data_IF_760126834513
#
_entry.id   IF_760126834513
#
_cell.length_a   1.000
_cell.length_b   1.000
_cell.length_c   1.000
_cell.angle_alpha   90.00
_cell.angle_beta   90.00
_cell.angle_gamma   90.00
#
_symmetry.space_group_name_H-M   'P 1'
#
loop_
_entity.id
_entity.type
_entity.pdbx_description
1 polymer ?
#
# COMPACT_ATOMS: atom_id res chain seq x y z
N UNK A 1 -21.42 -24.85 -19.72
CA UNK A 1 -21.93 -24.94 -18.57
C UNK A 1 -21.08 -24.87 -18.01
N UNK A 2 -19.90 -26.02 -17.91
CA UNK A 2 -18.23 -25.68 -17.07
C UNK A 2 -17.75 -24.37 -17.43
N UNK A 3 -17.55 -24.34 -18.89
CA UNK A 3 -16.77 -23.08 -18.53
C UNK A 3 -17.21 -21.51 -18.01
N UNK A 4 -18.63 -20.83 -17.96
CA UNK A 4 -19.29 -20.29 -17.72
C UNK A 4 -19.04 -20.29 -16.24
N UNK A 5 -19.25 -21.06 -15.67
CA UNK A 5 -18.89 -21.46 -14.10
C UNK A 5 -17.25 -21.05 -13.86
N UNK A 6 -16.21 -21.80 -14.23
CA UNK A 6 -15.03 -21.44 -14.23
C UNK A 6 -14.80 -19.96 -14.79
N UNK A 7 -15.21 -19.40 -15.50
CA UNK A 7 -14.78 -17.73 -15.46
C UNK A 7 -15.61 -16.67 -14.91
N UNK A 8 -17.05 -17.42 -14.09
CA UNK A 8 -17.57 -16.93 -12.58
C UNK A 8 -16.54 -16.81 -11.75
N UNK A 9 -16.03 -18.37 -11.07
CA UNK A 9 -14.99 -18.50 -9.89
C UNK A 9 -13.99 -17.71 -10.32
N UNK A 10 -13.31 -17.70 -11.65
CA UNK A 10 -12.09 -16.96 -11.88
C UNK A 10 -12.31 -15.07 -11.44
N UNK A 11 -13.42 -14.74 -11.73
CA UNK A 11 -14.00 -13.46 -11.76
C UNK A 11 -14.35 -13.17 -10.30
N UNK A 12 -14.62 -13.80 -9.04
CA UNK A 12 -14.99 -13.74 -7.92
C UNK A 12 -13.67 -14.05 -6.68
N UNK A 13 -12.52 -14.18 -7.74
CA UNK A 13 -11.29 -14.83 -6.97
C UNK A 13 -10.65 -13.63 -7.00
N UNK A 14 -10.28 -12.87 -8.29
CA UNK A 14 -10.05 -11.55 -8.37
C UNK A 14 -10.54 -10.17 -7.97
N UNK A 15 -11.95 -10.72 -7.99
CA UNK A 15 -12.57 -8.97 -6.81
C UNK A 15 -12.41 -9.56 -5.52
N UNK A 16 -11.96 -10.74 -4.42
CA UNK A 16 -11.74 -11.04 -3.49
C UNK A 16 -10.77 -10.51 -3.28
N UNK A 17 -9.43 -10.54 -4.01
CA UNK A 17 -8.50 -10.41 -3.80
C UNK A 17 -8.01 -8.80 -3.98
N UNK A 18 -8.56 -7.53 -4.99
CA UNK A 18 -8.92 -6.38 -4.75
C UNK A 18 -9.34 -6.00 -3.73
N UNK A 19 -10.52 -6.51 -3.05
CA UNK A 19 -11.57 -6.12 -1.74
C UNK A 19 -10.31 -6.62 -0.70
N UNK A 20 -9.51 -7.48 -0.97
CA UNK A 20 -8.44 -7.93 0.51
C UNK A 20 -7.49 -6.67 0.24
N UNK A 21 -6.77 -6.71 -0.31
CA UNK A 21 -5.98 -5.22 -1.03
C UNK A 21 -6.12 -4.11 -0.57
N UNK A 22 -7.68 -3.79 -1.05
CA UNK A 22 -7.41 -2.33 -0.46
C UNK A 22 -8.60 -2.64 1.16
N UNK A 23 -8.95 -3.45 1.87
CA UNK A 23 -8.95 -2.95 3.35
C UNK A 23 -7.87 -3.41 4.21
N UNK A 24 -6.73 -4.11 3.64
CA UNK A 24 -6.00 -4.55 3.92
C UNK A 24 -5.09 -2.78 3.93
N UNK A 25 -4.69 -2.21 2.90
CA UNK A 25 -4.36 -1.16 2.79
C UNK A 25 -5.16 0.03 3.79
N UNK A 26 -6.65 0.09 3.75
CA UNK A 26 -6.86 1.27 4.79
C UNK A 26 -6.97 0.51 6.13
N UNK A 27 -7.15 -0.53 6.42
CA UNK A 27 -6.74 -0.97 7.83
C UNK A 27 -5.62 -0.57 8.52
N UNK A 28 -4.94 -1.04 7.62
CA UNK A 28 -3.20 -0.70 8.01
C UNK A 28 -2.83 0.57 7.98
N UNK A 29 -3.04 1.77 7.01
CA UNK A 29 -2.67 2.94 7.67
C UNK A 29 -3.80 3.46 8.57
N UNK A 30 -4.94 3.27 8.83
CA UNK A 30 -5.98 3.43 9.49
C UNK A 30 -5.10 3.30 11.17
N UNK A 31 -4.39 2.31 11.07
CA UNK A 31 -3.69 1.75 12.56
C UNK A 31 -2.13 2.63 12.86
N UNK A 32 -1.59 2.43 12.07
CA UNK A 32 -0.53 3.33 11.73
C UNK A 32 -1.11 5.10 11.81
N UNK A 33 -1.61 5.68 11.27
CA UNK A 33 -1.88 6.98 11.69
C UNK A 33 -2.55 7.68 12.64
N UNK A 34 -3.28 6.37 13.32
CA UNK A 34 -4.30 6.45 14.88
C UNK A 34 -3.19 6.42 16.08
N UNK A 35 -2.02 5.66 15.87
CA UNK A 35 -0.79 4.84 17.06
C UNK A 35 0.15 6.20 16.70
N UNK A 36 0.15 6.64 15.74
CA UNK A 36 0.95 8.05 15.83
C UNK A 36 0.61 8.93 16.25
N UNK A 37 -1.14 9.70 15.62
CA UNK A 37 -1.66 10.76 16.41
C UNK A 37 -1.60 10.39 18.33
N UNK A 38 -2.02 9.00 18.56
CA UNK A 38 -2.69 8.91 19.69
C UNK A 38 -0.86 9.29 20.56
N UNK A 39 -0.01 8.68 20.03
CA UNK A 39 1.42 9.13 20.94
C UNK A 39 1.62 10.22 20.67
N UNK A 40 1.69 10.91 19.76
CA UNK A 40 2.18 12.51 19.70
C UNK A 40 1.40 13.18 19.80
N UNK A 41 -0.30 13.51 20.47
CA UNK A 41 -1.24 14.53 20.67
C UNK A 41 -2.01 13.72 21.69
N UNK A 42 -1.64 12.47 21.99
CA UNK A 42 -2.27 12.14 23.07
C UNK A 42 -4.34 12.12 23.12
N UNK A 43 -5.05 10.85 23.83
CA UNK A 43 -6.32 11.37 23.59
C UNK A 43 -7.18 12.63 24.26
N UNK A 44 -7.21 13.41 23.37
CA UNK A 44 -8.14 14.53 23.64
C UNK A 44 -9.46 15.22 22.66
N UNK A 45 -10.08 16.26 23.18
CA UNK A 45 -11.17 16.69 22.20
C UNK A 45 -11.23 16.27 20.88
N UNK A 46 -9.82 16.65 20.65
CA UNK A 46 -9.69 17.56 18.70
C UNK A 46 -9.06 16.22 18.41
N UNK A 47 -8.33 15.09 19.17
CA UNK A 47 -7.83 13.51 18.82
C UNK A 47 -8.56 13.38 17.55
N UNK A 48 -9.64 12.60 17.86
CA UNK A 48 -10.32 11.80 16.27
C UNK A 48 -10.52 13.02 15.22
N UNK A 49 -10.84 14.48 15.59
CA UNK A 49 -10.61 15.76 14.51
C UNK A 49 -9.47 15.85 13.82
N UNK A 50 -8.13 15.36 14.30
CA UNK A 50 -6.85 15.34 13.52
C UNK A 50 -6.54 14.04 13.02
N UNK A 51 -6.26 13.03 13.89
CA UNK A 51 -6.52 11.76 13.18
C UNK A 51 -6.96 11.80 11.70
N UNK A 52 -8.63 12.12 11.80
CA UNK A 52 -9.02 11.51 10.88
C UNK A 52 -8.79 12.37 9.71
N UNK A 53 -8.45 13.41 10.12
CA UNK A 53 -7.74 14.70 9.00
C UNK A 53 -6.46 14.30 8.20
N UNK A 54 -5.97 13.69 9.18
CA UNK A 54 -4.24 13.39 9.21
C UNK A 54 -4.11 12.37 8.40
N UNK A 55 -4.98 11.03 8.49
CA UNK A 55 -5.11 9.92 8.02
C UNK A 55 -5.70 9.75 6.55
N UNK A 56 -6.79 11.01 6.24
CA UNK A 56 -7.46 11.08 5.30
C UNK A 56 -6.45 11.44 3.98
N UNK A 57 -5.89 12.70 4.27
CA UNK A 57 -4.86 13.21 4.10
C UNK A 57 -3.40 12.50 3.49
N UNK A 58 -3.11 11.72 5.03
CA UNK A 58 -1.82 10.55 4.74
C UNK A 58 -2.29 9.95 3.03
N UNK A 59 -3.30 9.18 3.07
CA UNK A 59 -4.43 8.20 2.22
C UNK A 59 -4.00 8.86 0.78
N UNK A 60 -4.31 10.11 0.74
CA UNK A 60 -4.63 10.84 -0.63
C UNK A 60 -2.99 10.60 -1.04
N UNK A 61 -2.15 11.32 -0.13
CA UNK A 61 -0.79 11.11 -0.61
C UNK A 61 -0.25 10.07 -0.75
N UNK A 62 -0.32 9.03 -0.50
CA UNK A 62 0.23 7.14 -0.42
C UNK A 62 -0.06 7.22 -1.75
N UNK A 63 -1.18 6.98 -2.30
CA UNK A 63 -1.27 6.51 -3.88
C UNK A 63 -0.86 6.95 -4.85
N UNK A 64 -0.24 7.96 -5.26
CA UNK A 64 0.70 8.77 -5.79
C UNK A 64 1.53 8.65 -5.23
N UNK A 65 1.80 9.06 -4.85
CA UNK A 65 3.68 8.66 -4.30
C UNK A 65 3.90 6.65 -4.52
N UNK A 66 3.19 5.93 -4.11
CA UNK A 66 3.86 4.63 -4.38
C UNK A 66 3.42 4.25 -6.17
N UNK A 67 2.62 5.30 -6.81
CA UNK A 67 2.89 5.16 -8.19
C UNK A 67 3.75 5.61 -9.17
N UNK A 68 4.29 6.91 -8.38
CA UNK A 68 5.59 7.44 -8.75
C UNK A 68 7.04 7.01 -8.43
N UNK A 69 7.29 6.53 -7.07
CA UNK A 69 8.15 5.95 -6.33
C UNK A 69 8.55 4.57 -6.58
N UNK A 70 7.53 3.79 -6.91
CA UNK A 70 7.67 2.13 -7.15
C UNK A 70 8.69 2.17 -8.45
N UNK A 71 8.33 2.85 -9.46
CA UNK A 71 9.33 2.48 -10.83
C UNK A 71 10.53 3.09 -9.95
N UNK A 72 11.12 4.31 -9.38
CA UNK A 72 12.30 4.29 -8.63
C UNK A 72 12.85 3.69 -8.41
N UNK A 73 11.99 3.12 -7.41
CA UNK A 73 12.82 2.01 -6.54
C UNK A 73 13.19 0.68 -7.27
N UNK A 74 12.52 0.37 -8.63
CA UNK A 74 12.45 -0.80 -9.53
C UNK A 74 14.05 -0.67 -9.33
N UNK A 75 14.01 0.88 -10.49
CA UNK A 75 15.50 0.94 -11.16
C UNK A 75 16.48 1.02 -10.07
N UNK A 76 15.98 1.24 -8.80
CA UNK A 76 17.66 1.36 -8.01
C UNK A 76 17.76 0.27 -7.29
N UNK A 77 16.80 -0.43 -7.47
CA UNK A 77 16.80 -2.29 -7.06
C UNK A 77 17.92 -2.55 -8.43
N UNK A 78 17.26 -2.28 -9.27
CA UNK A 78 18.54 -2.99 -10.96
C UNK A 78 19.62 -2.22 -10.87
N UNK A 79 20.32 -1.23 -10.36
CA UNK A 79 20.94 -0.76 -10.31
C UNK A 79 21.89 -1.47 -8.84
N UNK A 80 21.05 -1.63 -8.08
CA UNK A 80 21.92 -2.63 -6.78
C UNK A 80 22.74 -3.85 -7.40
N UNK A 81 21.52 -4.25 -8.60
CA UNK A 81 21.72 -5.99 -8.38
C UNK A 81 22.74 -5.99 -9.75
N UNK A 82 22.51 -4.94 -10.67
CA UNK A 82 23.26 -5.02 -11.86
C UNK A 82 25.18 -4.85 -11.54
N UNK A 83 25.10 -4.15 -10.46
CA UNK A 83 26.75 -4.12 -10.02
C UNK A 83 26.80 -5.61 -9.89
N UNK A 84 26.36 -6.29 -9.38
CA UNK A 84 26.42 -8.10 -9.36
C UNK A 84 27.06 -8.45 -10.55
N UNK A 85 26.59 -8.51 -11.95
CA UNK A 85 26.94 -8.92 -13.11
C UNK A 85 27.95 -8.87 -13.90
N UNK A 86 29.06 -7.27 -13.41
CA UNK A 86 29.57 -6.68 -14.19
C UNK A 86 31.35 -6.86 -13.41
N UNK A 87 31.52 -7.65 -11.97
CA UNK A 87 32.73 -8.09 -11.67
C UNK A 87 32.84 -9.43 -11.58
N UNK A 88 32.44 -10.36 -12.31
CA UNK A 88 32.86 -11.99 -12.37
C UNK A 88 33.13 -12.13 -14.00
N UNK A 89 33.87 -11.38 -14.67
CA UNK A 89 34.22 -11.72 -15.74
C UNK A 89 36.10 -10.84 -15.71
N UNK A 90 36.51 -10.84 -14.62
CA UNK A 90 37.90 -10.17 -14.81
C UNK A 90 38.35 -11.37 -13.78
#
# INVERSE_FOLDING_TARGET
>A
MKKQKLKLQAENENLKKFIFAFLMGLVTTCIISFSIVAINIGFNERFIKIWFKSWGLAYILVIPAILFIAPLIDMLIDYIFKRKKVNVKR
#
